data_IF_084671014636
#
_entry.id   IF_084671014636
#
_cell.length_a   1.000
_cell.length_b   1.000
_cell.length_c   1.000
_cell.angle_alpha   90.00
_cell.angle_beta   90.00
_cell.angle_gamma   90.00
#
_symmetry.space_group_name_H-M   'P 1'
#
loop_
_entity.id
_entity.type
_entity.pdbx_description
1 polymer ?
#
# COMPACT_ATOMS: atom_id res chain seq x y z
N UNK A 1 -11.77 13.92 -28.70
CA UNK A 1 -11.99 12.67 -28.63
C UNK A 1 -12.13 12.83 -27.03
N UNK A 2 -10.96 12.67 -26.02
CA UNK A 2 -10.91 12.64 -24.78
C UNK A 2 -12.16 13.58 -23.65
N UNK A 3 -11.81 14.80 -24.15
CA UNK A 3 -12.81 15.59 -23.73
C UNK A 3 -14.68 14.76 -23.45
N UNK A 4 -14.47 14.41 -24.08
CA UNK A 4 -16.27 13.73 -24.75
C UNK A 4 -15.95 12.56 -23.77
N UNK A 5 -14.85 11.46 -24.28
CA UNK A 5 -15.08 10.23 -23.65
C UNK A 5 -15.10 10.30 -21.65
N UNK A 6 -14.40 11.55 -21.43
CA UNK A 6 -14.26 11.94 -20.11
C UNK A 6 -15.89 12.41 -19.34
N UNK A 7 -16.58 13.06 -20.04
CA UNK A 7 -18.23 13.01 -19.76
C UNK A 7 -19.22 11.80 -19.87
N UNK A 8 -18.68 10.98 -20.79
CA UNK A 8 -19.85 10.21 -21.08
C UNK A 8 -20.09 8.64 -19.87
N UNK A 9 -19.83 9.23 -18.48
CA UNK A 9 -20.35 8.14 -17.64
C UNK A 9 -19.22 7.32 -17.29
N UNK A 10 -18.16 7.45 -18.10
CA UNK A 10 -17.10 6.74 -17.71
C UNK A 10 -16.00 7.00 -16.68
N UNK A 11 -16.10 7.88 -15.86
CA UNK A 11 -15.66 8.14 -14.84
C UNK A 11 -16.43 8.41 -13.80
N UNK A 12 -15.55 9.07 -11.58
CA UNK A 12 -16.42 9.37 -10.91
C UNK A 12 -16.48 10.87 -11.35
N UNK A 13 -17.42 11.79 -11.06
CA UNK A 13 -17.88 12.80 -10.78
C UNK A 13 -16.71 13.83 -10.76
N UNK A 14 -15.75 13.52 -9.57
CA UNK A 14 -14.36 14.25 -8.96
C UNK A 14 -13.68 14.18 -9.79
N UNK A 15 -13.61 13.04 -10.01
CA UNK A 15 -11.95 12.77 -11.61
C UNK A 15 -12.53 13.78 -12.73
N UNK A 16 -13.94 13.76 -13.31
CA UNK A 16 -14.34 14.35 -14.54
C UNK A 16 -13.56 15.76 -14.33
N UNK A 17 -14.33 16.47 -12.93
CA UNK A 17 -13.64 17.76 -12.73
C UNK A 17 -12.62 18.51 -12.71
N UNK A 18 -11.95 17.55 -12.48
CA UNK A 18 -10.40 17.24 -12.06
C UNK A 18 -9.77 17.59 -13.53
N UNK A 19 -9.68 16.73 -14.43
CA UNK A 19 -9.72 16.58 -15.79
C UNK A 19 -9.81 17.72 -16.49
N UNK A 20 -11.02 18.42 -16.51
CA UNK A 20 -11.55 20.09 -17.01
C UNK A 20 -10.30 20.96 -16.27
N UNK A 21 -9.88 20.75 -15.64
CA UNK A 21 -8.26 21.99 -15.17
C UNK A 21 -7.06 21.86 -16.10
N UNK A 22 -7.16 20.39 -16.34
CA UNK A 22 -5.81 19.99 -16.81
C UNK A 22 -6.16 20.48 -18.41
N UNK A 23 -7.60 19.87 -18.75
CA UNK A 23 -7.84 20.45 -20.13
C UNK A 23 -8.31 22.10 -19.75
N UNK A 24 -7.93 23.00 -19.58
CA UNK A 24 -8.33 24.38 -19.73
C UNK A 24 -7.07 24.97 -19.51
N UNK A 25 -6.07 23.92 -18.69
CA UNK A 25 -4.54 24.49 -18.66
C UNK A 25 -3.64 24.02 -19.82
N UNK A 26 -4.24 23.56 -20.93
CA UNK A 26 -3.87 23.10 -21.74
C UNK A 26 -3.22 21.66 -22.29
N UNK A 27 -3.66 20.55 -22.93
CA UNK A 27 -2.53 19.36 -22.74
C UNK A 27 -1.38 19.62 -23.66
N UNK A 28 -0.12 19.29 -23.01
CA UNK A 28 1.05 19.70 -23.27
C UNK A 28 1.39 18.25 -24.52
N UNK A 29 2.59 18.09 -25.15
CA UNK A 29 3.56 17.11 -25.07
C UNK A 29 4.21 16.09 -24.40
N UNK A 30 4.03 14.70 -23.75
CA UNK A 30 4.70 14.10 -23.48
C UNK A 30 5.81 12.98 -23.67
N UNK A 31 7.25 13.81 -22.83
CA UNK A 31 8.25 13.02 -23.29
C UNK A 31 8.18 11.17 -22.97
N UNK A 32 8.15 10.30 -24.20
CA UNK A 32 7.77 8.98 -24.19
C UNK A 32 9.28 8.53 -24.09
N UNK A 33 10.60 9.36 -24.43
CA UNK A 33 11.89 8.29 -24.20
C UNK A 33 12.60 8.63 -23.40
N UNK A 34 13.77 7.99 -22.87
CA UNK A 34 14.98 8.11 -22.19
C UNK A 34 16.29 7.21 -22.62
N UNK A 35 17.49 8.39 -22.45
CA UNK A 35 18.72 7.78 -22.60
C UNK A 35 19.05 7.25 -21.70
N UNK A 36 20.35 6.14 -22.44
CA UNK A 36 21.01 5.03 -21.61
C UNK A 36 22.32 5.58 -20.67
N UNK A 37 22.57 5.05 -19.50
CA UNK A 37 22.03 4.03 -19.01
C UNK A 37 20.39 3.29 -19.04
N UNK A 38 19.46 2.92 -19.05
CA UNK A 38 18.46 2.13 -18.72
C UNK A 38 17.49 1.14 -18.31
N UNK A 39 17.28 0.57 -17.80
CA UNK A 39 16.65 -0.62 -17.73
C UNK A 39 15.30 -0.18 -18.12
N UNK A 40 14.86 -1.01 -19.40
CA UNK A 40 13.74 -1.02 -19.81
C UNK A 40 13.73 -1.61 -21.74
N UNK A 41 12.68 -1.24 -21.76
CA UNK A 41 12.67 -1.73 -23.72
C UNK A 41 13.05 -0.19 -24.57
N UNK A 42 14.38 -0.59 -25.29
CA UNK A 42 14.69 0.43 -26.22
C UNK A 42 13.70 0.21 -27.59
N UNK A 43 13.83 1.50 -27.86
CA UNK A 43 13.04 2.10 -28.93
C UNK A 43 13.84 1.74 -30.51
N UNK A 44 12.91 1.04 -31.17
CA UNK A 44 13.14 0.49 -32.48
C UNK A 44 13.57 1.37 -33.59
N UNK A 45 14.75 0.58 -34.04
CA UNK A 45 15.40 1.80 -35.11
C UNK A 45 16.71 3.66 -34.54
N UNK A 46 16.41 2.57 -33.03
CA UNK A 46 17.49 3.82 -32.50
C UNK A 46 18.50 3.09 -31.41
N UNK A 47 19.93 3.55 -31.07
CA UNK A 47 21.16 3.14 -30.53
C UNK A 47 21.12 3.20 -29.07
N UNK A 48 20.62 4.22 -28.77
CA UNK A 48 20.82 4.47 -26.99
C UNK A 48 19.43 5.16 -26.76
N UNK A 49 18.45 4.71 -27.43
CA UNK A 49 16.96 5.39 -26.26
C UNK A 49 16.22 4.11 -25.73
N UNK A 50 15.19 4.52 -24.73
CA UNK A 50 14.63 3.44 -24.29
C UNK A 50 13.08 4.39 -23.87
N UNK A 51 12.20 3.26 -23.91
CA UNK A 51 11.00 3.97 -23.84
C UNK A 51 11.25 3.92 -22.55
N UNK A 52 10.07 5.51 -22.10
CA UNK A 52 9.85 5.64 -20.50
C UNK A 52 9.49 4.64 -19.76
N UNK A 53 9.12 4.33 -18.70
CA UNK A 53 8.05 3.48 -17.81
C UNK A 53 6.68 3.70 -17.62
N UNK A 54 6.30 5.25 -17.83
CA UNK A 54 4.91 5.21 -18.10
C UNK A 54 4.33 5.07 -19.45
N UNK A 55 5.03 5.05 -20.26
CA UNK A 55 4.62 4.73 -21.59
C UNK A 55 4.25 3.08 -21.55
N UNK A 56 5.18 1.95 -21.49
CA UNK A 56 5.17 0.57 -21.41
C UNK A 56 4.50 -0.03 -20.65
N UNK A 57 4.69 0.93 -19.08
CA UNK A 57 3.76 0.72 -17.84
C UNK A 57 2.22 -0.15 -18.17
N UNK A 58 0.82 0.29 -18.61
CA UNK A 58 0.08 0.17 -19.18
C UNK A 58 -0.19 -0.07 -20.14
N UNK A 59 0.61 -0.10 -20.88
CA UNK A 59 0.85 -1.63 -22.24
C UNK A 59 1.10 -3.00 -21.14
N UNK A 60 1.38 -3.09 -20.15
CA UNK A 60 1.43 -4.35 -19.20
C UNK A 60 0.45 -4.90 -18.94
N UNK A 61 -0.72 -4.34 -19.18
CA UNK A 61 -1.69 -4.96 -18.85
C UNK A 61 -2.39 -5.55 -20.12
N UNK A 62 -2.49 -5.24 -21.15
CA UNK A 62 -2.48 -6.23 -22.44
C UNK A 62 -1.79 -7.12 -22.53
N UNK A 63 -0.28 -7.10 -22.13
CA UNK A 63 0.51 -7.47 -22.53
C UNK A 63 -0.10 -8.93 -20.91
N UNK A 64 -0.12 -8.61 -19.67
CA UNK A 64 -0.24 -9.88 -19.23
C UNK A 64 -1.37 -10.25 -19.29
N UNK A 65 -2.80 -9.48 -20.25
CA UNK A 65 -3.87 -10.22 -20.48
C UNK A 65 -3.25 -11.40 -22.09
N UNK A 66 -2.68 -11.11 -22.80
CA UNK A 66 -1.98 -11.80 -24.43
C UNK A 66 -1.05 -12.93 -23.11
N UNK A 67 -1.05 -12.80 -22.31
CA UNK A 67 -0.23 -13.95 -21.94
C UNK A 67 -1.44 -15.07 -21.34
N UNK A 68 -2.04 -14.61 -20.82
CA UNK A 68 -3.37 -15.00 -20.10
C UNK A 68 -4.35 -16.07 -21.66
N UNK A 69 -4.56 -14.95 -22.39
CA UNK A 69 -4.97 -15.60 -23.59
C UNK A 69 -4.53 -16.61 -24.89
N UNK A 70 -2.82 -16.68 -24.25
CA UNK A 70 -2.32 -17.49 -24.90
C UNK A 70 -1.83 -18.67 -24.42
N UNK A 71 -2.02 -18.84 -22.66
CA UNK A 71 -2.22 -19.71 -22.01
C UNK A 71 -3.64 -20.99 -21.87
N UNK A 72 -4.87 -20.17 -21.97
CA UNK A 72 -6.40 -20.67 -22.00
C UNK A 72 -6.82 -20.84 -23.37
N UNK A 73 -6.34 -20.35 -24.36
CA UNK A 73 -7.01 -20.08 -25.76
C UNK A 73 -8.41 -18.87 -26.16
N UNK A 74 -8.54 -18.08 -25.08
CA UNK A 74 -8.85 -16.97 -25.10
C UNK A 74 -8.34 -16.13 -26.21
N UNK A 75 -9.41 -15.64 -27.22
CA UNK A 75 -9.38 -14.22 -28.23
C UNK A 75 -8.94 -13.49 -27.55
N UNK A 76 -7.67 -12.39 -27.74
CA UNK A 76 -7.00 -10.98 -27.39
C UNK A 76 -7.72 -10.26 -28.02
N UNK A 77 -8.00 -10.39 -28.83
CA UNK A 77 -9.27 -9.76 -29.92
C UNK A 77 -10.36 -8.92 -29.33
N UNK A 78 -10.78 -9.97 -29.14
CA UNK A 78 -12.38 -9.89 -28.28
C UNK A 78 -12.17 -8.95 -27.18
N UNK A 79 -11.06 -8.74 -26.71
CA UNK A 79 -11.33 -7.94 -25.60
C UNK A 79 -10.55 -6.47 -25.71
N UNK A 80 -9.84 -6.64 -26.94
CA UNK A 80 -8.72 -5.44 -26.81
C UNK A 80 -8.74 -4.61 -28.14
N UNK A 81 -9.71 -5.05 -29.43
CA UNK A 81 -9.94 -4.85 -30.63
C UNK A 81 -11.05 -3.40 -30.43
N UNK A 82 -11.36 -2.11 -31.37
CA UNK A 82 -11.84 -1.55 -31.33
C UNK A 82 -12.99 -1.00 -30.71
N UNK A 83 -13.87 -2.40 -31.53
CA UNK A 83 -15.13 -2.74 -31.91
C UNK A 83 -15.64 -3.76 -31.12
N UNK A 84 -14.71 -4.18 -29.86
CA UNK A 84 -15.01 -5.02 -28.82
C UNK A 84 -16.00 -4.96 -27.88
N UNK A 85 -17.18 -5.50 -27.66
CA UNK A 85 -18.08 -5.40 -26.76
C UNK A 85 -18.21 -5.59 -25.27
N UNK A 86 -16.90 -6.26 -24.86
CA UNK A 86 -16.63 -6.52 -23.43
C UNK A 86 -16.45 -5.03 -22.65
N UNK A 87 -16.46 -5.75 -21.48
CA UNK A 87 -16.01 -4.12 -20.41
C UNK A 87 -14.89 -4.37 -19.75
N UNK A 88 -14.18 -3.00 -20.25
CA UNK A 88 -12.99 -2.74 -19.63
C UNK A 88 -12.41 -1.74 -18.35
N UNK A 89 -12.21 -2.30 -17.33
CA UNK A 89 -11.86 -1.58 -15.87
C UNK A 89 -11.07 -1.53 -15.20
N UNK A 90 -10.24 -0.14 -15.12
CA UNK A 90 -9.41 -0.11 -13.93
C UNK A 90 -9.23 0.72 -13.43
N UNK A 91 -9.05 -0.50 -11.89
CA UNK A 91 -8.59 0.56 -10.37
C UNK A 91 -7.48 1.18 -10.43
N UNK A 92 -7.84 2.03 -10.14
CA UNK A 92 -6.56 3.10 -9.29
C UNK A 92 -6.39 3.88 -8.74
N UNK A 93 -5.39 3.97 -8.25
CA UNK A 93 -5.26 5.25 -6.99
C UNK A 93 -5.22 6.72 -7.77
N UNK A 94 -5.45 7.51 -7.03
CA UNK A 94 -5.74 9.36 -7.14
C UNK A 94 -5.21 9.84 -7.98
N UNK A 95 -3.83 9.17 -7.55
CA UNK A 95 -1.99 9.80 -8.09
C UNK A 95 -1.72 9.89 -9.45
N UNK A 96 -2.23 8.72 -10.05
CA UNK A 96 -2.52 8.00 -11.37
C UNK A 96 -3.47 8.17 -12.43
N UNK A 97 -4.50 9.02 -11.91
CA UNK A 97 -5.41 9.48 -12.89
C UNK A 97 -5.44 9.58 -14.33
N UNK A 98 -4.12 11.18 -14.00
CA UNK A 98 -3.44 11.83 -15.16
C UNK A 98 -2.98 10.76 -16.36
N UNK A 99 -2.62 10.07 -15.94
CA UNK A 99 -1.83 8.57 -16.82
C UNK A 99 -3.75 7.60 -17.33
N UNK A 100 -4.13 7.23 -16.87
CA UNK A 100 -5.36 6.39 -17.14
C UNK A 100 -6.59 6.63 -17.38
N UNK A 101 -7.05 8.16 -17.55
CA UNK A 101 -8.05 9.12 -17.66
C UNK A 101 -7.69 10.27 -19.33
N UNK A 102 -6.36 10.21 -18.82
CA UNK A 102 -5.89 10.78 -20.48
C UNK A 102 -4.66 10.35 -21.30
N UNK A 103 -3.51 10.03 -20.49
CA UNK A 103 -2.31 9.23 -21.57
C UNK A 103 -2.78 7.82 -22.11
N UNK A 104 -3.25 7.38 -21.28
CA UNK A 104 -3.59 5.99 -21.59
C UNK A 104 -5.16 5.83 -22.68
N UNK A 105 -6.04 6.22 -22.65
CA UNK A 105 -6.89 6.16 -23.85
C UNK A 105 -6.38 6.95 -24.85
N UNK A 106 -5.71 7.76 -24.81
CA UNK A 106 -4.97 8.45 -26.32
C UNK A 106 -3.79 7.38 -26.97
N UNK A 107 -3.02 6.79 -26.06
CA UNK A 107 -2.06 5.54 -26.67
C UNK A 107 -3.15 4.58 -27.41
N UNK A 108 -4.28 4.38 -26.66
CA UNK A 108 -5.25 3.40 -27.09
C UNK A 108 -6.03 3.53 -28.52
N UNK A 109 -6.19 4.49 -28.24
CA UNK A 109 -6.69 5.38 -29.56
C UNK A 109 -5.97 5.50 -30.61
N UNK A 110 -5.16 6.04 -30.38
CA UNK A 110 -3.55 6.09 -31.24
C UNK A 110 -2.94 5.01 -31.74
N UNK A 111 -3.46 3.87 -31.37
CA UNK A 111 -2.95 2.64 -31.84
C UNK A 111 -4.17 1.73 -32.45
N UNK A 112 -5.96 1.87 -32.61
CA UNK A 112 -6.69 1.39 -32.87
C UNK A 112 -7.31 0.22 -32.06
N UNK A 113 -6.76 0.32 -30.69
CA UNK A 113 -7.12 -0.31 -29.53
C UNK A 113 -8.79 0.46 -28.76
N UNK A 114 -9.62 -0.59 -28.46
CA UNK A 114 -10.96 -0.03 -27.84
C UNK A 114 -10.11 1.02 -26.45
N UNK A 115 -11.40 2.07 -26.12
CA UNK A 115 -10.90 2.47 -25.00
C UNK A 115 -11.65 2.01 -23.69
N UNK A 116 -10.97 2.07 -22.18
CA UNK A 116 -11.52 1.70 -21.65
C UNK A 116 -13.04 1.66 -20.86
N UNK A 117 -14.22 1.12 -20.33
CA UNK A 117 -15.60 1.24 -20.26
C UNK A 117 -15.76 2.45 -18.74
N UNK A 118 -14.59 1.85 -18.06
CA UNK A 118 -14.73 3.07 -17.11
C UNK A 118 -12.80 2.92 -16.41
N UNK A 119 -12.98 4.20 -15.47
CA UNK A 119 -12.14 4.10 -14.57
C UNK A 119 -12.12 4.49 -12.98
N UNK A 120 -11.58 3.53 -12.52
CA UNK A 120 -12.45 3.47 -10.87
C UNK A 120 -11.32 3.81 -10.11
N UNK A 121 -11.51 5.19 -9.54
CA UNK A 121 -10.51 5.81 -8.70
C UNK A 121 -10.81 6.05 -7.30
N UNK A 122 -9.78 5.24 -6.45
CA UNK A 122 -9.89 5.28 -5.14
C UNK A 122 -9.06 6.46 -4.48
N UNK A 123 -9.00 6.89 -3.30
CA UNK A 123 -8.38 7.54 -2.47
C UNK A 123 -7.18 7.31 -1.54
N UNK A 124 -6.52 7.77 -1.10
CA UNK A 124 -5.31 7.18 -0.08
C UNK A 124 -5.58 6.06 0.89
N UNK A 125 -4.69 5.69 1.38
CA UNK A 125 -4.87 4.70 2.74
C UNK A 125 -4.11 6.17 3.93
N UNK A 126 -4.70 5.96 4.98
CA UNK A 126 -4.35 6.68 6.03
C UNK A 126 -3.90 5.69 7.63
N UNK A 127 -3.67 5.49 8.34
CA UNK A 127 -3.10 4.48 9.47
C UNK A 127 -3.65 5.90 10.60
N UNK A 128 -4.11 5.19 11.19
CA UNK A 128 -5.01 6.53 12.63
C UNK A 128 -5.19 7.88 12.15
N UNK A 129 -5.38 8.39 11.19
CA UNK A 129 -5.45 9.67 10.88
C UNK A 129 -4.50 10.44 10.15
N UNK A 130 -2.68 9.21 9.65
CA UNK A 130 -2.16 10.18 9.19
C UNK A 130 -1.40 8.81 7.95
N UNK A 131 -0.73 9.97 7.42
CA UNK A 131 -0.41 9.10 6.15
C UNK A 131 0.94 8.39 6.34
N UNK A 132 0.80 7.69 5.64
CA UNK A 132 1.88 6.29 5.74
C UNK A 132 2.84 7.01 5.86
N UNK A 133 4.26 6.32 6.68
CA UNK A 133 5.41 6.70 6.58
C UNK A 133 6.14 5.57 7.38
N UNK A 134 7.06 5.41 6.55
CA UNK A 134 8.32 4.46 7.13
C UNK A 134 9.04 4.93 8.64
N UNK A 135 9.50 6.13 8.58
CA UNK A 135 10.02 6.65 9.83
C UNK A 135 9.00 6.63 11.01
N UNK A 136 7.37 6.50 10.21
CA UNK A 136 6.34 6.69 11.66
C UNK A 136 6.43 5.61 12.09
N UNK A 137 6.74 4.76 11.82
CA UNK A 137 5.94 3.29 11.64
C UNK A 137 4.72 2.74 11.42
N UNK A 138 3.92 3.70 10.40
CA UNK A 138 2.81 3.50 10.17
C UNK A 138 2.32 2.67 8.52
N UNK A 139 3.62 2.52 8.10
CA UNK A 139 4.00 1.41 6.31
C UNK A 139 3.85 0.37 7.06
N UNK A 140 2.60 -0.49 7.15
CA UNK A 140 2.33 -1.71 7.23
C UNK A 140 2.37 -2.29 6.30
N UNK A 141 3.39 -3.29 5.52
CA UNK A 141 3.30 -4.32 4.33
C UNK A 141 2.45 -5.32 4.76
N UNK A 142 2.12 -5.83 3.56
CA UNK A 142 1.07 -7.02 3.74
C UNK A 142 1.51 -8.04 3.91
N UNK A 143 2.81 -8.56 3.81
CA UNK A 143 3.54 -9.20 4.26
C UNK A 143 3.50 -9.46 5.98
N UNK A 144 3.97 -8.38 6.32
CA UNK A 144 4.22 -7.87 7.95
C UNK A 144 2.60 -8.17 8.71
N UNK A 145 2.01 -7.79 7.91
CA UNK A 145 0.41 -8.31 8.54
C UNK A 145 0.10 -9.43 8.65
N UNK A 146 -0.30 -10.12 7.56
CA UNK A 146 -0.40 -11.70 7.46
C UNK A 146 0.50 -12.65 8.98
N UNK A 147 1.74 -12.00 9.37
CA UNK A 147 2.12 -12.78 10.20
C UNK A 147 1.20 -13.21 11.49
N UNK A 148 0.32 -11.67 11.55
CA UNK A 148 -0.26 -11.81 12.85
C UNK A 148 -2.34 -11.56 12.79
N UNK A 149 -2.51 -10.63 11.57
CA UNK A 149 -3.80 -10.92 11.59
C UNK A 149 -4.47 -11.72 10.46
N UNK A 150 -5.64 -11.82 10.63
CA UNK A 150 -6.01 -13.05 9.13
C UNK A 150 -6.43 -11.52 8.06
N UNK A 151 -6.45 -12.30 7.02
CA UNK A 151 -6.35 -11.15 5.97
C UNK A 151 -7.99 -10.32 5.47
N UNK A 152 -9.00 -11.29 5.98
CA UNK A 152 -10.66 -11.06 5.99
C UNK A 152 -11.04 -9.71 6.43
N UNK A 153 -10.31 -9.68 7.70
CA UNK A 153 -10.29 -8.64 9.00
C UNK A 153 -10.02 -7.19 7.89
N UNK A 154 -9.22 -7.23 7.65
CA UNK A 154 -8.74 -5.91 6.37
C UNK A 154 -10.11 -5.85 5.31
N UNK A 155 -9.68 -6.73 4.27
CA UNK A 155 -10.54 -7.00 3.51
C UNK A 155 -11.99 -6.40 4.35
N UNK A 156 -12.98 -6.59 4.95
CA UNK A 156 -14.03 -6.38 6.29
C UNK A 156 -14.39 -4.99 5.72
N UNK A 157 -13.21 -4.71 6.88
CA UNK A 157 -12.79 -3.40 7.54
C UNK A 157 -12.85 -2.42 5.88
N UNK A 158 -12.16 -2.66 4.91
CA UNK A 158 -11.86 -1.48 3.90
C UNK A 158 -13.37 -1.63 3.22
N UNK A 159 -14.10 -2.68 2.80
CA UNK A 159 -15.08 -2.90 2.19
C UNK A 159 -16.64 -2.35 2.69
N UNK A 160 -16.30 -2.04 4.51
CA UNK A 160 -17.46 -1.52 5.36
C UNK A 160 -17.32 0.06 5.23
N UNK A 161 -15.96 0.51 4.34
CA UNK A 161 -15.49 1.85 4.10
C UNK A 161 -15.50 2.75 2.90
N UNK A 162 -15.58 1.88 2.23
CA UNK A 162 -15.38 2.08 0.91
C UNK A 162 -17.25 2.25 -0.24
N UNK A 163 -17.17 3.51 -0.57
CA UNK A 163 -18.87 4.09 -1.00
C UNK A 163 -18.73 4.76 -2.62
N UNK A 164 -17.74 3.92 -3.25
CA UNK A 164 -18.03 4.48 -4.70
C UNK A 164 -17.12 5.75 -4.93
N UNK A 165 -16.69 6.70 -4.33
CA UNK A 165 -16.27 7.55 -4.49
C UNK A 165 -14.44 8.13 -4.14
N UNK A 166 -13.70 8.95 -4.16
CA UNK A 166 -12.34 8.91 -4.62
C UNK A 166 -12.50 9.94 -3.26
N UNK A 167 -12.65 9.09 -1.74
CA UNK A 167 -12.27 9.66 -0.66
C UNK A 167 -11.43 9.02 -0.38
N UNK A 168 -10.39 9.40 0.73
CA UNK A 168 -9.35 8.73 1.51
C UNK A 168 -9.77 8.04 2.75
N UNK A 169 -9.16 6.65 2.77
CA UNK A 169 -9.92 5.49 3.66
C UNK A 169 -8.70 5.62 4.93
N UNK A 170 -9.25 5.60 6.31
CA UNK A 170 -8.89 5.74 7.60
C UNK A 170 -8.51 4.13 7.70
N UNK A 171 -7.57 3.29 8.23
CA UNK A 171 -7.40 2.23 8.97
C UNK A 171 -7.04 2.20 10.22
N UNK A 172 -8.34 2.97 11.34
CA UNK A 172 -7.81 3.31 12.87
C UNK A 172 -8.39 1.91 13.31
N UNK A 173 -7.39 1.65 14.46
CA UNK A 173 -7.26 0.48 14.90
C UNK A 173 -8.04 -0.09 15.95
N UNK A 174 -8.62 0.91 16.28
CA UNK A 174 -9.60 1.16 17.85
C UNK A 174 -11.16 0.64 16.87
N UNK A 175 -11.21 1.72 15.92
CA UNK A 175 -12.32 1.26 15.02
C UNK A 175 -12.79 -0.02 14.56
N UNK A 176 -11.11 -0.47 13.72
CA UNK A 176 -11.21 -1.86 13.08
C UNK A 176 -11.40 -2.94 14.20
N UNK A 177 -10.70 -3.18 15.04
CA UNK A 177 -10.90 -4.23 16.22
C UNK A 177 -12.94 -4.45 16.61
N UNK A 178 -13.04 -3.06 17.05
CA UNK A 178 -14.40 -2.93 17.63
C UNK A 178 -15.43 -3.22 16.44
N UNK A 179 -15.29 -3.09 14.88
CA UNK A 179 -15.80 -2.93 13.96
C UNK A 179 -16.01 -4.62 13.48
N UNK A 180 -14.98 -5.27 13.49
CA UNK A 180 -14.08 -6.39 12.95
C UNK A 180 -15.25 -7.61 14.15
N UNK A 181 -14.98 -7.20 15.80
CA UNK A 181 -15.42 -7.73 16.57
C UNK A 181 -17.09 -8.09 16.57
N UNK A 182 -17.25 -6.72 16.50
CA UNK A 182 -18.83 -6.96 16.90
C UNK A 182 -19.71 -7.25 15.64
N UNK A 183 -19.36 -6.87 13.96
CA UNK A 183 -20.14 -7.61 13.22
C UNK A 183 -19.77 -9.02 12.78
N UNK A 184 -18.69 -9.28 12.59
CA UNK A 184 -18.03 -10.55 12.13
C UNK A 184 -18.44 -11.91 13.11
N UNK A 185 -17.83 -11.46 14.32
CA UNK A 185 -17.86 -12.60 15.39
C UNK A 185 -19.49 -12.57 16.17
N UNK A 186 -19.14 -10.68 16.31
CA UNK A 186 -20.64 -10.79 17.62
C UNK A 186 -22.29 -11.40 16.51
N UNK A 187 -21.83 -10.90 15.62
CA UNK A 187 -23.34 -10.90 14.13
C UNK A 187 -23.55 -12.19 13.52
N UNK A 188 -22.77 -12.03 12.84
CA UNK A 188 -22.25 -13.26 11.74
C UNK A 188 -21.81 -14.66 12.32
N UNK A 189 -20.85 -14.92 13.06
CA UNK A 189 -19.97 -16.26 13.71
C UNK A 189 -21.62 -16.69 14.51
N UNK A 190 -22.01 -15.72 15.99
CA UNK A 190 -23.10 -15.81 16.30
C UNK A 190 -23.90 -16.94 16.24
N UNK A 191 -24.78 -16.29 14.87
CA UNK A 191 -25.82 -16.86 14.55
C UNK A 191 -25.63 -18.52 14.17
N UNK A 192 -24.64 -18.88 13.51
CA UNK A 192 -24.15 -20.46 13.13
C UNK A 192 -23.91 -20.73 14.51
N UNK A 193 -22.67 -19.87 15.52
CA UNK A 193 -22.64 -20.82 16.66
C UNK A 193 -23.83 -21.37 17.86
N UNK A 194 -24.56 -20.52 17.83
CA UNK A 194 -25.77 -20.39 18.49
C UNK A 194 -26.92 -21.52 17.99
N UNK A 195 -26.92 -21.36 16.59
CA UNK A 195 -27.96 -22.89 16.25
C UNK A 195 -27.15 -23.93 15.98
N UNK A 196 -26.07 -24.00 16.03
CA UNK A 196 -25.22 -25.33 15.38
C UNK A 196 -25.06 -26.07 16.68
N UNK A 197 -25.02 -25.97 17.90
CA UNK A 197 -24.67 -26.78 18.84
C UNK A 197 -26.19 -27.03 19.48
N UNK A 198 -27.26 -26.85 18.99
CA UNK A 198 -28.28 -27.41 19.17
C UNK A 198 -28.46 -28.88 18.53
N UNK A 199 -28.22 -28.80 16.83
CA UNK A 199 -28.29 -29.39 15.90
C UNK A 199 -27.30 -30.22 15.77
N UNK A 200 -26.34 -30.22 16.21
CA UNK A 200 -24.99 -31.13 16.61
C UNK A 200 -25.42 -32.02 17.72
N UNK A 201 -26.12 -31.81 18.78
CA UNK A 201 -25.66 -32.20 20.45
C UNK A 201 -26.95 -33.04 20.45
N UNK A 202 -28.34 -32.57 19.50
CA UNK A 202 -29.85 -33.19 19.95
C UNK A 202 -30.69 -33.50 18.66
N UNK A 203 -29.80 -33.49 17.53
CA UNK A 203 -30.62 -33.89 16.14
C UNK A 203 -29.34 -34.48 15.11
N UNK A 204 -28.23 -35.03 15.41
CA UNK A 204 -27.43 -35.79 14.78
C UNK A 204 -27.05 -35.12 14.07
N UNK A 205 -26.74 -33.86 13.50
CA UNK A 205 -26.47 -32.82 12.45
C UNK A 205 -27.20 -32.50 11.29
N UNK A 206 -28.73 -33.31 11.59
CA UNK A 206 -29.71 -32.85 10.96
C UNK A 206 -29.96 -32.02 11.04
N UNK A 207 -30.87 -30.93 9.49
CA UNK A 207 -31.76 -29.91 9.81
C UNK A 207 -33.16 -30.59 9.73
N UNK A 208 -34.33 -29.72 9.90
CA UNK A 208 -35.89 -29.51 9.84
C UNK A 208 -36.00 -29.93 8.20
N UNK A 209 -37.06 -30.33 8.31
CA UNK A 209 -38.04 -30.42 6.97
C UNK A 209 -38.43 -29.15 6.54
N UNK A 210 -38.80 -28.51 7.68
CA UNK A 210 -39.65 -26.61 7.40
C UNK A 210 -38.47 -25.89 7.90
N UNK A 211 -39.05 -24.62 7.37
CA UNK A 211 -38.57 -23.50 8.15
C UNK A 211 -39.84 -22.94 9.24
N UNK A 212 -39.15 -22.57 10.46
CA UNK A 212 -40.74 -22.06 11.22
C UNK A 212 -40.38 -20.86 11.12
N UNK A 213 -39.86 -20.21 10.22
CA UNK A 213 -40.28 -18.58 10.02
C UNK A 213 -39.75 -18.46 8.51
N UNK A 214 -40.38 -18.64 7.19
CA UNK A 214 -40.28 -18.85 5.89
C UNK A 214 -40.29 -17.22 5.89
N UNK A 215 -41.52 -16.09 6.33
CA UNK A 215 -41.34 -14.64 5.94
C UNK A 215 -40.33 -14.17 6.47
N UNK A 216 -39.63 -14.34 7.03
CA UNK A 216 -38.36 -13.98 7.82
C UNK A 216 -37.46 -14.38 6.39
N UNK A 217 -37.23 -14.89 5.64
CA UNK A 217 -35.91 -15.96 5.20
C UNK A 217 -36.58 -15.11 3.16
N UNK A 218 -37.63 -15.10 3.03
CA UNK A 218 -38.16 -14.07 2.11
C UNK A 218 -37.43 -12.84 1.98
N UNK A 219 -37.95 -12.35 3.19
CA UNK A 219 -37.61 -11.19 3.22
C UNK A 219 -36.43 -10.53 3.38
N UNK A 220 -35.50 -11.51 4.27
CA UNK A 220 -34.31 -11.19 3.65
C UNK A 220 -33.39 -11.37 1.93
N UNK A 221 -33.82 -12.35 1.26
CA UNK A 221 -33.32 -13.17 0.07
C UNK A 221 -34.01 -11.99 -0.84
N UNK A 222 -35.10 -10.83 -0.28
CA UNK A 222 -35.23 -9.55 -1.61
C UNK A 222 -34.18 -8.73 -1.17
N UNK A 223 -33.72 -8.38 -0.26
CA UNK A 223 -32.30 -7.79 0.03
C UNK A 223 -31.58 -7.63 -0.96
N UNK A 224 -31.18 -8.65 -1.62
CA UNK A 224 -29.99 -9.23 -2.51
C UNK A 224 -30.01 -8.92 -3.18
N UNK A 225 -31.18 -8.33 -4.11
CA UNK A 225 -30.34 -6.90 -5.60
C UNK A 225 -30.06 -5.80 -5.39
N UNK A 226 -30.28 -5.17 -4.14
CA UNK A 226 -29.61 -3.70 -3.40
C UNK A 226 -28.43 -4.53 -3.26
N UNK A 227 -28.50 -5.03 -2.34
CA UNK A 227 -26.71 -5.80 -1.94
C UNK A 227 -25.59 -5.89 -3.15
N UNK A 228 -26.54 -6.59 -4.11
CA UNK A 228 -25.37 -6.66 -5.30
C UNK A 228 -25.74 -5.39 -6.33
N UNK A 229 -26.53 -4.40 -6.40
CA UNK A 229 -26.32 -3.38 -6.76
C UNK A 229 -25.10 -2.31 -5.87
N UNK A 230 -25.23 -2.82 -5.00
CA UNK A 230 -24.33 -1.69 -4.11
C UNK A 230 -22.77 -2.17 -4.41
N UNK A 231 -22.36 -3.75 -4.78
CA UNK A 231 -21.27 -4.03 -5.24
C UNK A 231 -21.12 -3.67 -6.07
N UNK A 232 -22.17 -3.41 -7.41
CA UNK A 232 -21.82 -3.48 -8.70
C UNK A 232 -21.38 -1.53 -8.97
N UNK A 233 -22.21 -0.67 -8.08
CA UNK A 233 -21.52 0.66 -8.04
C UNK A 233 -20.24 0.88 -7.03
N UNK A 234 -20.40 -0.29 -6.74
CA UNK A 234 -18.73 -0.22 -5.92
C UNK A 234 -19.02 0.84 -4.58
N UNK A 235 -20.75 0.65 -3.56
CA UNK A 235 -20.65 1.51 -2.54
C UNK A 235 -20.69 0.07 -1.95
N UNK A 236 -19.55 -0.32 -1.70
CA UNK A 236 -19.56 -2.09 -0.70
C UNK A 236 -20.00 -1.19 0.89
N UNK A 237 -20.05 0.18 1.25
CA UNK A 237 -19.89 0.17 2.52
C UNK A 237 -21.55 0.26 2.52
N UNK A 238 -22.34 0.86 1.84
CA UNK A 238 -23.75 0.49 1.32
C UNK A 238 -24.26 -0.82 1.73
N UNK A 239 -23.54 -1.72 0.70
CA UNK A 239 -23.62 -3.39 0.78
C UNK A 239 -23.95 -3.73 2.39
N UNK A 240 -22.22 -3.70 2.51
CA UNK A 240 -22.20 -4.33 4.35
C UNK A 240 -23.03 -3.74 5.23
N UNK A 241 -23.42 -2.75 5.21
CA UNK A 241 -24.20 -1.80 6.00
C UNK A 241 -25.95 -2.78 5.60
N UNK A 242 -26.03 -2.99 4.64
CA UNK A 242 -27.59 -3.84 4.59
C UNK A 242 -27.58 -5.44 4.86
N UNK A 243 -26.30 -5.79 4.75
CA UNK A 243 -26.11 -6.82 5.07
C UNK A 243 -25.89 -7.42 6.64
N UNK A 244 -25.55 -6.34 7.75
CA UNK A 244 -25.42 -6.21 8.82
C UNK A 244 -26.56 -6.06 9.39
N UNK A 245 -27.69 -5.00 8.43
CA UNK A 245 -29.21 -4.76 9.21
C UNK A 245 -29.55 -6.16 9.27
N UNK A 246 -29.49 -6.85 7.65
CA UNK A 246 -30.06 -8.36 7.85
C UNK A 246 -29.46 -9.28 9.48
N UNK A 247 -28.27 -9.27 9.25
CA UNK A 247 -27.83 -9.86 10.74
C UNK A 247 -28.30 -9.44 12.03
N UNK A 248 -28.66 -8.56 12.35
CA UNK A 248 -29.36 -8.06 13.41
C UNK A 248 -30.80 -8.48 13.49
N UNK A 249 -31.51 -8.76 12.38
CA UNK A 249 -32.85 -9.33 12.11
C UNK A 249 -32.72 -10.60 12.49
N UNK A 250 -32.05 -11.69 12.26
CA UNK A 250 -31.65 -13.16 11.92
C UNK A 250 -31.19 -12.90 13.73
N UNK A 251 -30.31 -12.17 14.69
CA UNK A 251 -29.87 -12.50 16.04
C UNK A 251 -31.24 -12.24 17.03
N UNK A 252 -32.03 -10.89 16.38
CA UNK A 252 -33.39 -10.44 16.91
C UNK A 252 -34.22 -11.90 16.84
N UNK A 253 -34.52 -12.58 15.64
CA UNK A 253 -35.44 -14.24 15.80
C UNK A 253 -35.00 -15.13 16.79
N UNK A 254 -33.50 -15.27 16.56
CA UNK A 254 -32.99 -16.13 17.44
C UNK A 254 -33.38 -15.69 19.04
N UNK A 255 -32.94 -14.49 19.26
CA UNK A 255 -33.37 -14.12 20.73
C UNK A 255 -35.13 -14.28 21.36
N UNK A 256 -35.61 -13.82 20.20
CA UNK A 256 -36.78 -13.95 20.11
C UNK A 256 -37.32 -15.72 20.16
N UNK A 257 -37.23 -16.00 20.24
CA UNK A 257 -37.90 -17.95 19.78
C UNK A 257 -36.69 -18.00 21.31
N UNK A 258 -35.67 -17.74 21.63
CA UNK A 258 -35.29 -18.90 22.60
C UNK A 258 -34.44 -19.93 22.99
N UNK A 259 -34.34 -20.81 21.93
CA UNK A 259 -34.05 -22.21 21.49
C UNK A 259 -33.28 -22.62 22.58
N UNK A 260 -32.38 -22.11 23.78
CA UNK A 260 -32.00 -22.46 24.97
C UNK A 260 -33.37 -22.45 25.93
N UNK A 261 -34.29 -22.01 26.15
CA UNK A 261 -35.08 -21.89 26.98
C UNK A 261 -35.72 -23.57 26.04
N UNK A 262 -36.22 -23.43 25.04
CA UNK A 262 -37.15 -24.66 24.73
C UNK A 262 -36.27 -26.00 25.05
N UNK A 263 -34.99 -26.06 24.55
CA UNK A 263 -34.84 -27.31 24.75
C UNK A 263 -34.05 -27.85 25.80
N UNK A 264 -34.51 -27.33 27.25
CA UNK A 264 -35.13 -27.63 28.53
C UNK A 264 -36.10 -28.97 28.48
N UNK A 265 -37.01 -28.30 27.41
CA UNK A 265 -38.43 -29.20 27.50
C UNK A 265 -38.36 -30.24 26.12
N UNK A 266 -38.44 -31.91 26.70
CA UNK A 266 -38.21 -32.91 25.50
C UNK A 266 -39.34 -32.44 24.37
N UNK A 267 -40.23 -32.01 25.12
CA UNK A 267 -41.56 -31.98 23.71
C UNK A 267 -41.52 -30.83 23.37
N UNK A 268 -40.49 -30.22 23.59
CA UNK A 268 -40.15 -28.44 22.17
C UNK A 268 -38.83 -28.68 21.54
N UNK A 269 -38.38 -30.15 21.38
CA UNK A 269 -37.00 -30.35 20.86
C UNK A 269 -37.68 -30.12 19.14
N UNK A 270 -38.71 -30.73 18.61
CA UNK A 270 -38.69 -30.09 17.26
C UNK A 270 -38.78 -28.87 16.53
N UNK A 271 -39.30 -27.81 17.59
CA UNK A 271 -39.78 -26.76 17.39
C UNK A 271 -37.99 -26.01 17.26
N UNK A 272 -37.16 -26.05 18.41
CA UNK A 272 -35.69 -26.21 18.86
C UNK A 272 -35.27 -26.44 17.07
N UNK A 273 -35.07 -27.69 16.56
CA UNK A 273 -34.66 -27.59 15.44
C UNK A 273 -34.84 -27.06 13.80
N UNK A 274 -36.25 -26.81 14.42
CA UNK A 274 -37.14 -25.92 13.47
C UNK A 274 -36.36 -24.03 13.49
N UNK A 275 -36.06 -23.88 13.94
CA UNK A 275 -35.71 -22.62 14.85
C UNK A 275 -34.57 -22.23 14.54
N UNK A 276 -33.51 -23.66 14.90
CA UNK A 276 -32.26 -23.81 14.59
C UNK A 276 -32.05 -23.79 13.24
N UNK A 277 -32.65 -24.05 12.13
CA UNK A 277 -32.32 -24.55 10.90
C UNK A 277 -32.86 -23.31 10.11
N UNK A 278 -34.24 -22.70 10.56
CA UNK A 278 -34.39 -21.30 10.46
C UNK A 278 -32.95 -20.41 10.51
N UNK A 279 -32.41 -20.21 11.66
CA UNK A 279 -30.71 -19.28 11.70
C UNK A 279 -29.83 -19.58 11.23
N UNK A 280 -29.65 -21.56 11.06
CA UNK A 280 -28.53 -21.59 9.69
C UNK A 280 -28.77 -20.97 8.27
N UNK A 281 -30.15 -21.28 7.82
CA UNK A 281 -30.56 -21.16 6.75
C UNK A 281 -30.17 -19.41 6.59
N UNK A 282 -30.75 -18.64 6.99
CA UNK A 282 -30.40 -16.90 7.66
C UNK A 282 -28.57 -16.65 7.62
N UNK A 283 -28.31 -17.77 8.15
CA UNK A 283 -26.48 -17.32 8.38
C UNK A 283 -25.63 -17.87 6.77
N UNK A 284 -26.29 -19.32 6.23
CA UNK A 284 -26.23 -19.08 4.90
C UNK A 284 -26.67 -17.64 3.69
N UNK A 285 -27.31 -17.57 3.70
CA UNK A 285 -27.69 -16.11 3.09
C UNK A 285 -26.97 -15.34 3.27
N UNK A 286 -26.35 -14.58 4.54
CA UNK A 286 -25.36 -13.73 4.81
C UNK A 286 -24.10 -13.81 4.61
N UNK A 287 -23.74 -15.47 4.22
CA UNK A 287 -22.38 -15.67 4.12
C UNK A 287 -22.33 -15.98 2.75
N UNK A 288 -23.36 -15.99 2.00
CA UNK A 288 -23.77 -15.85 0.46
C UNK A 288 -23.19 -14.13 0.17
N UNK A 289 -24.36 -13.56 0.52
CA UNK A 289 -23.62 -11.98 0.45
C UNK A 289 -22.04 -11.45 0.77
N UNK A 290 -21.90 -11.84 1.54
CA UNK A 290 -20.82 -11.41 2.13
C UNK A 290 -19.31 -12.04 1.76
N UNK A 291 -19.22 -13.22 0.89
CA UNK A 291 -18.34 -14.14 -0.20
C UNK A 291 -17.20 -13.28 -0.76
N UNK A 292 -17.78 -12.35 -1.58
CA UNK A 292 -17.08 -11.24 -2.22
C UNK A 292 -16.36 -10.71 -1.68
N UNK A 293 -16.65 -10.25 0.04
CA UNK A 293 -15.81 -9.80 0.93
C UNK A 293 -15.24 -10.72 1.80
N UNK A 294 -15.64 -11.75 2.55
CA UNK A 294 -15.26 -12.94 2.71
C UNK A 294 -14.96 -14.53 2.57
N UNK A 295 -14.40 -14.48 1.48
CA UNK A 295 -13.89 -15.54 0.22
C UNK A 295 -13.54 -16.90 1.43
N UNK A 296 -12.66 -16.77 2.54
CA UNK A 296 -12.04 -18.19 3.08
C UNK A 296 -13.24 -18.33 3.82
N UNK A 297 -13.92 -17.25 5.02
CA UNK A 297 -15.44 -17.53 5.51
C UNK A 297 -16.10 -17.87 5.05
N UNK A 298 -16.52 -17.65 3.71
CA UNK A 298 -17.61 -18.32 2.67
C UNK A 298 -17.60 -20.11 2.96
N UNK A 299 -16.08 -19.80 2.47
CA UNK A 299 -15.49 -21.61 1.98
C UNK A 299 -16.01 -22.48 3.48
N UNK A 300 -15.13 -22.05 4.62
CA UNK A 300 -15.52 -22.82 5.77
C UNK A 300 -17.11 -23.23 6.63
N UNK A 301 -17.76 -21.77 5.87
CA UNK A 301 -19.30 -21.85 5.75
C UNK A 301 -19.41 -22.87 4.82
N UNK A 302 -19.50 -23.06 3.65
CA UNK A 302 -20.04 -24.24 2.57
C UNK A 302 -19.20 -25.20 3.42
N UNK A 303 -17.82 -25.68 3.82
CA UNK A 303 -17.85 -26.82 4.36
C UNK A 303 -18.52 -27.02 5.99
N UNK A 304 -19.23 -26.44 6.55
CA UNK A 304 -19.46 -26.36 7.51
C UNK A 304 -21.51 -26.81 7.19
N UNK A 305 -21.95 -25.98 6.31
CA UNK A 305 -22.82 -26.36 6.25
C UNK A 305 -23.35 -27.51 4.88
N UNK A 306 -22.28 -28.40 4.96
CA UNK A 306 -22.15 -29.16 3.94
C UNK A 306 -22.77 -29.14 2.48
N UNK A 307 -22.59 -28.05 1.81
CA UNK A 307 -23.51 -27.42 0.80
C UNK A 307 -22.75 -27.03 -0.86
N UNK A 308 -23.39 -27.15 -1.59
CA UNK A 308 -22.55 -26.74 -2.87
C UNK A 308 -22.03 -25.17 -2.52
N UNK A 309 -21.27 -24.58 -3.22
CA UNK A 309 -20.46 -23.12 -3.83
C UNK A 309 -21.74 -22.16 -3.31
N UNK A 310 -21.46 -21.32 -2.34
CA UNK A 310 -22.73 -20.29 -2.77
C UNK A 310 -22.62 -19.58 -3.46
N UNK A 311 -23.54 -19.13 -4.46
CA UNK A 311 -23.74 -18.16 -5.17
C UNK A 311 -25.34 -17.70 -5.01
N UNK A 312 -25.26 -16.78 -5.58
CA UNK A 312 -26.56 -15.96 -6.02
C UNK A 312 -28.14 -16.19 -5.73
N UNK A 313 -27.77 -17.46 -7.03
CA UNK A 313 -29.02 -18.32 -7.72
C UNK A 313 -29.16 -19.03 -6.83
N UNK A 314 -27.98 -20.02 -5.88
CA UNK A 314 -28.52 -21.52 -5.49
C UNK A 314 -29.10 -21.18 -3.67
N UNK A 315 -29.22 -19.69 -3.24
CA UNK A 315 -29.84 -19.77 -1.99
C UNK A 315 -31.16 -19.41 -2.33
N UNK A 316 -31.75 -19.27 -3.09
CA UNK A 316 -33.05 -19.20 -2.95
C UNK A 316 -33.56 -20.18 -2.34
N UNK A 317 -33.09 -21.43 -2.59
CA UNK A 317 -34.02 -22.65 -2.28
C UNK A 317 -33.15 -23.16 -0.72
N UNK A 318 -33.95 -22.94 0.53
CA UNK A 318 -33.74 -23.47 2.00
C UNK A 318 -32.77 -24.94 2.17
N UNK A 319 -31.60 -25.06 2.95
CA UNK A 319 -31.40 -26.43 3.36
C UNK A 319 -31.99 -26.74 4.00
N UNK A 320 -33.35 -27.92 3.46
CA UNK A 320 -34.11 -28.61 4.78
C UNK A 320 -33.83 -30.44 4.59
N UNK A 321 -34.04 -30.93 5.58
CA UNK A 321 -34.06 -32.51 6.04
C UNK A 321 -32.92 -32.91 4.92
N UNK A 322 -31.53 -31.95 5.42
CA UNK A 322 -30.34 -31.60 5.28
C UNK A 322 -29.36 -31.96 6.41
N UNK A 323 -28.18 -32.73 6.21
CA UNK A 323 -27.44 -32.98 7.33
C UNK A 323 -25.50 -32.07 6.90
N UNK A 324 -25.70 -31.25 7.94
CA UNK A 324 -24.77 -30.48 8.05
C UNK A 324 -23.48 -30.61 9.01
N UNK A 325 -22.09 -30.53 8.65
CA UNK A 325 -21.03 -31.10 9.50
C UNK A 325 -21.00 -30.48 10.98
N UNK A 326 -19.54 -31.01 11.14
CA UNK A 326 -19.80 -30.41 12.93
C UNK A 326 -19.42 -28.95 12.43
N UNK A 327 -20.06 -28.07 13.52
CA UNK A 327 -19.44 -26.46 13.36
C UNK A 327 -17.91 -26.51 14.34
N UNK A 328 -17.26 -25.86 13.55
CA UNK A 328 -16.01 -25.22 14.25
C UNK A 328 -15.98 -23.72 13.96
N UNK A 329 -15.41 -22.88 15.18
CA UNK A 329 -15.38 -21.51 14.83
C UNK A 329 -14.82 -20.76 13.90
N UNK A 330 -15.53 -20.07 13.05
CA UNK A 330 -15.00 -19.38 11.56
C UNK A 330 -14.29 -18.61 11.62
N UNK A 331 -14.51 -17.59 12.66
CA UNK A 331 -13.46 -16.19 12.94
C UNK A 331 -13.43 -16.46 14.36
N UNK A 332 -12.26 -16.09 14.70
CA UNK A 332 -11.93 -15.62 15.82
C UNK A 332 -12.04 -13.79 16.06
N UNK A 333 -11.71 -13.16 17.60
CA UNK A 333 -11.83 -12.12 17.99
C UNK A 333 -10.32 -11.47 17.57
N UNK A 334 -10.98 -10.19 17.05
CA UNK A 334 -9.61 -9.48 16.55
C UNK A 334 -9.02 -9.08 18.65
N UNK A 335 -7.41 -8.81 18.44
CA UNK A 335 -6.85 -9.38 19.75
C UNK A 335 -5.65 -7.59 19.61
N UNK A 336 -5.81 -7.01 20.57
CA UNK A 336 -5.03 -5.68 20.73
C UNK A 336 -3.59 -5.86 20.79
N UNK A 337 -3.29 -7.37 21.31
CA UNK A 337 -1.82 -7.60 21.12
C UNK A 337 -1.15 -7.95 19.89
N UNK A 338 -2.24 -8.62 19.22
CA UNK A 338 -1.34 -8.60 17.90
C UNK A 338 -1.54 -7.70 16.82
N UNK A 339 -2.22 -6.87 17.22
CA UNK A 339 -1.87 -5.35 16.54
C UNK A 339 -0.77 -5.03 16.75
N UNK A 340 -0.57 -4.52 18.29
CA UNK A 340 0.62 -4.03 18.93
C UNK A 340 2.09 -4.90 18.41
N UNK A 341 2.01 -6.21 18.05
CA UNK A 341 2.95 -6.23 18.07
C UNK A 341 3.26 -6.82 15.90
N UNK A 342 2.26 -6.60 15.33
CA UNK A 342 2.54 -6.15 14.13
C UNK A 342 3.19 -5.22 13.81
N UNK A 343 2.61 -3.75 14.55
CA UNK A 343 3.20 -2.56 14.45
C UNK A 343 4.80 -2.41 15.21
N UNK A 344 4.81 -3.15 15.81
CA UNK A 344 6.46 -2.79 16.64
C UNK A 344 7.21 -3.86 15.51
N UNK A 345 6.86 -4.90 15.24
CA UNK A 345 7.32 -5.66 14.11
C UNK A 345 8.27 -4.47 12.52
N UNK A 346 6.57 -3.83 12.31
CA UNK A 346 6.93 -2.77 11.29
C UNK A 346 7.83 -2.05 11.67
N UNK A 347 7.72 -1.22 12.97
CA UNK A 347 8.97 -0.16 13.38
C UNK A 347 10.64 -0.78 12.89
N UNK A 348 10.44 -1.84 13.67
CA UNK A 348 11.76 -2.86 13.28
C UNK A 348 11.85 -3.05 12.06
N UNK A 349 11.24 -3.34 10.85
CA UNK A 349 11.92 -3.86 9.45
C UNK A 349 11.85 -2.26 9.03
N UNK A 350 11.04 -1.26 9.33
CA UNK A 350 11.67 0.05 8.70
C UNK A 350 13.24 0.23 8.89
N UNK A 351 13.67 0.22 10.49
CA UNK A 351 14.95 0.67 11.11
C UNK A 351 16.21 -0.22 10.33
N UNK A 352 15.56 -1.33 9.76
CA UNK A 352 16.90 -2.08 9.03
C UNK A 352 16.43 -1.89 8.02
N UNK A 353 15.52 -1.77 7.13
CA UNK A 353 15.70 -1.03 5.75
C UNK A 353 16.23 -0.20 5.49
N UNK A 354 16.20 1.06 6.25
CA UNK A 354 17.11 2.35 6.02
C UNK A 354 18.57 2.15 6.80
N UNK A 355 19.40 0.95 7.04
CA UNK A 355 20.34 0.57 7.44
C UNK A 355 21.10 -0.01 6.34
N UNK A 356 20.07 -0.54 5.67
CA UNK A 356 20.37 -1.38 4.24
C UNK A 356 20.50 -0.73 2.70
N UNK A 357 20.22 0.61 2.67
CA UNK A 357 20.25 0.78 1.59
C UNK A 357 21.83 1.90 1.17
N UNK A 358 22.21 1.08 0.04
CA UNK A 358 23.40 1.79 -0.66
C UNK A 358 23.20 3.84 -0.48
N UNK A 359 23.66 4.38 0.22
CA UNK A 359 23.48 5.54 0.59
C UNK A 359 23.80 6.92 -1.12
N UNK A 360 22.79 6.85 -2.11
CA UNK A 360 22.61 7.81 -2.92
C UNK A 360 22.56 9.01 -2.14
N UNK A 361 23.04 9.98 -1.62
CA UNK A 361 23.49 11.31 -1.15
C UNK A 361 22.35 12.39 -1.71
N UNK A 362 21.13 11.75 -0.91
CA UNK A 362 20.33 13.40 -0.50
C UNK A 362 20.81 13.55 0.78
N UNK A 363 20.55 14.51 1.09
CA UNK A 363 21.71 15.40 2.11
C UNK A 363 20.88 15.19 3.30
N UNK A 364 21.67 14.61 4.39
CA UNK A 364 21.08 14.68 5.88
C UNK A 364 21.45 15.59 6.09
N UNK A 365 20.00 16.44 6.49
CA UNK A 365 20.52 17.38 6.72
C UNK A 365 20.85 17.52 8.27
N UNK A 366 21.93 18.17 8.54
CA UNK A 366 22.25 18.18 10.01
C UNK A 366 21.48 19.64 10.47
N UNK A 367 21.53 20.17 11.74
CA UNK A 367 20.99 21.19 12.72
C UNK A 367 22.12 21.87 12.80
N UNK A 368 22.08 23.21 12.89
CA UNK A 368 22.93 24.49 13.38
C UNK A 368 24.18 24.06 13.92
N UNK A 369 23.44 23.26 15.12
CA UNK A 369 24.01 23.25 16.58
C UNK A 369 24.99 22.09 15.82
N UNK A 370 24.86 20.95 15.44
CA UNK A 370 25.90 20.23 14.54
C UNK A 370 26.62 20.73 13.48
N UNK A 371 26.52 21.83 12.55
CA UNK A 371 27.80 22.82 11.88
C UNK A 371 28.33 23.60 13.14
N UNK A 372 27.70 23.91 14.15
CA UNK A 372 28.50 24.63 15.29
C UNK A 372 29.38 24.11 15.93
N UNK A 373 29.10 22.80 15.97
CA UNK A 373 30.43 22.26 16.58
C UNK A 373 31.66 22.11 15.88
N UNK A 374 31.54 22.58 14.75
CA UNK A 374 32.87 22.03 13.79
C UNK A 374 33.74 23.43 13.93
N UNK A 375 35.03 23.86 14.20
CA UNK A 375 35.87 24.56 14.16
C UNK A 375 36.20 24.80 12.72
N UNK A 376 35.87 25.65 11.95
CA UNK A 376 36.52 26.09 10.91
C UNK A 376 36.87 27.35 11.09
N UNK A 377 38.49 27.29 10.57
CA UNK A 377 39.47 28.46 10.49
C UNK A 377 40.08 28.74 9.28
N UNK A 378 39.97 30.18 8.85
CA UNK A 378 41.25 30.22 7.42
C UNK A 378 42.73 30.07 7.96
N UNK A 379 43.79 29.38 7.15
CA UNK A 379 44.47 29.18 7.78
C UNK A 379 45.94 29.70 6.49
N UNK A 380 46.85 29.83 6.48
CA UNK A 380 48.14 30.15 5.78
C UNK A 380 48.58 29.09 5.75
N UNK A 381 48.80 28.66 4.31
CA UNK A 381 50.27 27.63 3.85
C UNK A 381 51.86 28.26 4.02
N UNK A 382 52.11 27.96 5.52
CA UNK A 382 53.66 28.44 5.14
C UNK A 382 54.74 27.45 4.76
N UNK A 383 54.50 26.74 4.93
CA UNK A 383 55.11 25.36 3.89
C UNK A 383 54.50 24.10 3.23
N UNK A 384 54.89 23.59 2.28
CA UNK A 384 54.28 22.53 1.89
C UNK A 384 55.13 21.58 0.74
N UNK A 385 55.38 20.02 1.38
CA UNK A 385 56.39 19.06 0.64
C UNK A 385 55.39 18.13 0.23
N UNK A 386 56.23 17.44 -0.65
CA UNK A 386 55.74 15.65 -1.15
C UNK A 386 55.85 15.09 0.65
N UNK A 387 55.37 14.33 0.32
CA UNK A 387 55.06 12.96 1.33
C UNK A 387 55.88 11.84 0.41
N UNK A 388 57.40 11.42 1.07
CA UNK A 388 57.97 10.29 0.74
C UNK A 388 57.03 9.27 0.60
N UNK A 389 56.99 8.05 -0.37
CA UNK A 389 56.51 6.95 0.29
C UNK A 389 54.46 7.39 -0.05
N UNK A 390 54.29 8.33 -0.22
CA UNK A 390 53.03 8.59 -0.42
C UNK A 390 52.54 9.40 -1.82
N UNK A 391 51.84 9.14 -3.18
CA UNK A 391 51.35 9.37 -4.45
C UNK A 391 50.59 10.12 -4.11
N UNK A 392 49.72 10.40 -3.34
CA UNK A 392 48.57 11.23 -3.23
C UNK A 392 49.04 12.54 -2.65
N UNK A 393 49.61 12.62 -1.20
CA UNK A 393 49.98 13.19 -0.12
C UNK A 393 50.38 14.59 -0.23
N UNK A 394 50.35 15.53 0.43
CA UNK A 394 51.22 16.53 0.36
C UNK A 394 51.43 16.81 1.91
N UNK A 395 52.14 17.37 2.37
CA UNK A 395 52.61 17.85 4.12
C UNK A 395 52.62 18.99 3.82
N UNK A 396 51.84 19.96 4.39
CA UNK A 396 50.95 21.13 4.67
C UNK A 396 51.77 21.90 6.09
N UNK A 397 52.12 22.89 6.37
CA UNK A 397 52.32 23.69 7.37
C UNK A 397 51.45 24.81 7.42
N UNK A 398 50.64 24.85 8.20
CA UNK A 398 49.22 26.63 8.04
C UNK A 398 49.12 26.91 8.99
N UNK A 399 49.38 28.02 8.94
CA UNK A 399 49.58 29.10 10.34
C UNK A 399 48.15 29.40 10.37
N UNK A 400 47.02 29.51 11.65
CA UNK A 400 46.06 29.55 12.11
C UNK A 400 46.22 30.93 12.43
N UNK A 401 47.09 31.04 12.97
CA UNK A 401 47.04 32.96 13.61
C UNK A 401 48.02 32.78 15.32
N UNK A 402 47.13 31.99 15.47
CA UNK A 402 47.96 31.99 17.18
C UNK A 402 48.78 30.74 17.37
N UNK A 403 48.87 29.59 16.53
CA UNK A 403 49.99 28.68 16.29
C UNK A 403 49.77 28.05 14.91
N UNK A 404 50.86 27.15 14.23
CA UNK A 404 51.16 26.32 13.66
C UNK A 404 50.01 24.77 13.45
N UNK A 405 49.76 24.18 12.49
CA UNK A 405 49.08 23.07 12.51
C UNK A 405 49.86 22.39 11.56
N UNK A 406 50.02 20.96 11.60
CA UNK A 406 50.22 20.17 10.14
C UNK A 406 49.15 19.18 10.26
N UNK A 407 49.50 19.60 8.73
CA UNK A 407 48.23 18.49 7.86
C UNK A 407 48.74 17.84 7.13
N UNK A 408 47.95 16.49 6.50
CA UNK A 408 48.53 15.69 5.35
C UNK A 408 47.38 15.86 4.53
N UNK A 409 47.49 16.50 3.16
CA UNK A 409 45.94 17.09 2.10
C UNK A 409 46.57 16.00 1.06
N UNK A 410 45.42 15.05 0.67
CA UNK A 410 45.26 14.66 -0.55
C UNK A 410 45.12 15.19 -1.79
N UNK A 411 45.84 16.61 -2.24
CA UNK A 411 45.97 16.88 -3.24
C UNK A 411 46.76 17.28 -3.97
N UNK A 412 48.22 16.32 -4.19
CA UNK A 412 49.08 16.07 -5.09
C UNK A 412 49.01 16.35 -6.24
N UNK A 413 47.64 15.27 -7.01
CA UNK A 413 47.40 15.33 -8.01
C UNK A 413 46.81 16.27 -8.58
N UNK A 414 46.48 17.44 -8.20
CA UNK A 414 45.90 18.86 -8.62
C UNK A 414 47.23 19.85 -8.26
N UNK A 415 47.89 19.90 -7.07
CA UNK A 415 48.84 20.84 -6.84
C UNK A 415 50.16 20.72 -6.71
N UNK A 416 50.90 21.61 -7.02
CA UNK A 416 52.65 21.60 -6.84
C UNK A 416 52.92 21.99 -5.31
N UNK A 417 53.60 21.30 -4.29
CA UNK A 417 54.07 21.93 -3.65
C UNK A 417 54.40 23.38 -3.51
N UNK A 418 55.11 24.51 -4.37
CA UNK A 418 55.75 25.33 -4.69
C UNK A 418 54.56 26.65 -4.75
N UNK A 419 53.53 25.72 -5.42
CA UNK A 419 51.88 26.58 -5.91
C UNK A 419 51.38 27.28 -4.59
N UNK A 420 51.24 26.40 -3.74
CA UNK A 420 50.67 26.36 -2.14
C UNK A 420 50.92 27.30 -1.68
N UNK A 421 52.48 27.77 -1.60
CA UNK A 421 53.06 28.34 0.16
C UNK A 421 52.72 29.67 -0.47
N UNK A 422 52.15 30.28 0.89
CA UNK A 422 51.59 32.13 0.45
C UNK A 422 49.85 32.01 0.32
N UNK A 423 49.53 30.99 -0.19
CA UNK A 423 47.99 30.99 -0.34
C UNK A 423 46.99 30.41 0.79
N UNK A 424 45.81 31.35 1.05
CA UNK A 424 44.68 30.93 2.05
C UNK A 424 43.72 29.72 1.44
N UNK A 425 43.67 29.07 2.86
CA UNK A 425 42.43 28.24 2.39
C UNK A 425 41.72 28.01 3.98
N UNK A 426 40.79 27.02 3.97
CA UNK A 426 39.81 26.58 5.18
C UNK A 426 40.32 25.33 5.51
N UNK A 427 40.73 25.07 7.55
CA UNK A 427 40.96 24.15 8.06
C UNK A 427 40.19 24.02 8.95
N UNK A 428 39.58 22.68 9.13
CA UNK A 428 38.60 21.89 10.25
C UNK A 428 39.64 21.93 11.33
N UNK A 429 39.97 23.14 12.25
CA UNK A 429 40.95 22.92 13.19
C UNK A 429 40.62 22.21 14.58
N UNK A 430 39.30 21.74 15.04
CA UNK A 430 38.95 21.14 15.87
C UNK A 430 38.49 19.15 15.54
N UNK A 431 39.36 18.60 14.52
CA UNK A 431 39.34 17.31 14.76
C UNK A 431 40.74 16.91 15.70
N UNK A 432 40.32 15.78 16.32
CA UNK A 432 41.20 15.12 17.10
C UNK A 432 42.24 14.25 16.24
N UNK A 433 43.20 14.64 16.50
CA UNK A 433 44.42 14.34 15.76
C UNK A 433 44.96 12.93 15.40
N UNK A 434 45.24 12.62 13.76
CA UNK A 434 44.99 11.40 14.04
C UNK A 434 46.53 11.39 13.40
N UNK A 435 47.16 9.94 13.97
CA UNK A 435 48.70 9.73 13.45
C UNK A 435 48.92 8.83 12.63
N UNK A 436 49.66 9.19 11.32
CA UNK A 436 49.91 8.62 10.51
C UNK A 436 51.28 8.11 10.28
N UNK A 437 51.20 7.40 9.30
CA UNK A 437 53.05 7.14 9.21
C UNK A 437 54.03 8.39 8.68
N UNK A 438 53.72 8.74 8.31
CA UNK A 438 54.48 9.89 8.07
C UNK A 438 53.80 11.06 9.23
N UNK A 439 53.59 11.38 10.11
CA UNK A 439 53.45 12.34 11.31
C UNK A 439 52.11 12.62 11.66
N UNK A 440 52.14 13.60 12.97
CA UNK A 440 50.60 13.42 12.84
C UNK A 440 49.78 14.47 11.89
N UNK A 441 48.31 14.66 11.79
CA UNK A 441 47.35 15.19 11.22
C UNK A 441 46.73 15.97 12.22
N UNK A 442 46.75 17.43 12.35
CA UNK A 442 46.02 17.84 13.60
C UNK A 442 44.60 18.68 12.97
N UNK A 443 44.08 18.45 11.41
CA UNK A 443 42.98 18.79 11.14
C UNK A 443 42.99 18.56 9.82
N UNK A 444 42.29 19.24 8.76
CA UNK A 444 41.73 18.60 7.65
C UNK A 444 41.61 19.94 6.65
N UNK A 445 41.82 20.41 5.42
CA UNK A 445 41.83 21.47 4.77
C UNK A 445 40.78 20.89 3.74
N UNK A 446 39.74 22.11 3.48
CA UNK A 446 38.84 21.39 2.23
C UNK A 446 38.90 21.78 1.11
N UNK A 447 38.29 21.06 0.30
CA UNK A 447 38.57 20.81 -1.26
C UNK A 447 37.30 20.64 -2.18
N UNK A 448 37.08 20.92 -2.89
CA UNK A 448 36.24 20.57 -3.60
C UNK A 448 36.50 19.22 -4.94
N UNK A 449 35.61 18.56 -4.94
CA UNK A 449 35.90 17.43 -6.34
C UNK A 449 34.58 16.61 -6.40
N UNK A 450 34.87 15.94 -7.80
CA UNK A 450 33.91 15.22 -8.50
C UNK A 450 34.36 13.69 -8.56
N UNK A 451 35.23 13.50 -8.18
CA UNK A 451 36.34 12.33 -8.68
C UNK A 451 37.42 13.07 -9.80
N UNK A 452 36.91 13.80 -10.99
CA UNK A 452 37.65 13.92 -12.28
C UNK A 452 38.49 15.20 -12.09
N UNK A 453 38.83 16.18 -10.97
CA UNK A 453 39.41 16.86 -10.29
C UNK A 453 39.07 17.52 -8.90
N UNK A 454 40.33 18.31 -8.19
CA UNK A 454 40.73 18.70 -7.31
C UNK A 454 40.70 20.17 -6.59
N UNK A 455 39.75 20.63 -6.35
CA UNK A 455 39.96 22.38 -6.21
C UNK A 455 40.19 22.71 -4.71
N UNK A 456 41.35 23.42 -4.22
CA UNK A 456 41.61 23.98 -3.13
C UNK A 456 40.60 24.89 -2.48
N UNK A 457 39.41 24.92 -1.40
CA UNK A 457 38.85 26.57 -1.23
C UNK A 457 39.77 27.39 -0.81
N UNK A 458 39.18 28.50 -0.82
CA UNK A 458 40.37 29.72 -0.57
C UNK A 458 39.11 31.26 -0.34
N UNK A 459 39.54 31.57 0.83
CA UNK A 459 38.42 32.89 0.65
C UNK A 459 38.88 34.04 -0.05
N UNK A 460 37.95 35.23 -0.10
CA UNK A 460 37.78 36.06 -0.26
C UNK A 460 38.96 37.22 -0.08
N UNK A 461 39.25 38.16 -0.58
CA UNK A 461 40.22 39.03 -0.31
C UNK A 461 40.11 40.24 0.75
N UNK A 462 41.14 39.95 2.00
CA UNK A 462 40.31 40.74 3.13
C UNK A 462 40.50 39.43 4.65
N UNK A 463 40.31 38.19 4.16
CA UNK A 463 40.75 37.32 5.38
C UNK A 463 41.98 37.04 5.77
N UNK A 464 42.38 36.75 6.96
CA UNK A 464 43.48 36.42 7.20
C UNK A 464 43.74 34.98 8.40
N UNK A 465 44.51 34.98 8.50
CA UNK A 465 44.89 33.48 9.33
C UNK A 465 44.44 33.78 10.94
N UNK A 466 43.69 32.81 11.00
CA UNK A 466 42.85 32.67 12.42
C UNK A 466 41.89 33.19 12.21
N UNK A 467 40.93 34.13 11.32
CA UNK A 467 39.91 34.19 11.15
C UNK A 467 38.59 33.17 11.52
N UNK A 468 37.17 32.72 12.15
CA UNK A 468 36.90 31.52 12.03
C UNK A 468 35.71 31.74 11.33
N UNK A 469 35.34 30.85 10.54
CA UNK A 469 34.36 30.61 8.96
C UNK A 469 32.72 30.33 10.02
N UNK A 470 32.14 31.07 9.85
CA UNK A 470 30.89 31.02 10.26
C UNK A 470 29.57 30.50 9.17
#
# INVERSE_FOLDING_TARGET
>A
MLRNWTRKGHLQIEVANKLDEWFAAGLKQWDISRDAPYFGFKIPGTDDKYFYVWLDAPIGYMASFKKYCDEKGVSFAEFWDKTSTTELYHFVGKDIVYFHALFWPAILAGSGHRLPTAVYTHGFLTIDGQKMSKSRGTFIEARTYLNYLNPEYLRYYFAAKLNGRVDDLDLNFEDFINRVNADLVGKIVNIASRCAGFINKRFDNQLSTELSEPALYESLLTTRKDIIDGFIQRDYARAIRQIMECADRVNQYIDTNKPWVLAKDSERLAEVQAICTTGLNLFRLLMSFLKPVLPLMAQAAESFLNCEPLTWENIEKPLLNHRINLFTPLMVRVEREKIDAMLTQTKENSVVSEAEKPVENTANTISIEDFSKIDLRIARIVAAEAVEGADKLLRLQLDVGDSQKQVFAGIKSAYAPADLIGRLTVLVANLAPRTMRFGVSEGMVLAAGDGKGLFLLQPDSGATPGMKVK
#
